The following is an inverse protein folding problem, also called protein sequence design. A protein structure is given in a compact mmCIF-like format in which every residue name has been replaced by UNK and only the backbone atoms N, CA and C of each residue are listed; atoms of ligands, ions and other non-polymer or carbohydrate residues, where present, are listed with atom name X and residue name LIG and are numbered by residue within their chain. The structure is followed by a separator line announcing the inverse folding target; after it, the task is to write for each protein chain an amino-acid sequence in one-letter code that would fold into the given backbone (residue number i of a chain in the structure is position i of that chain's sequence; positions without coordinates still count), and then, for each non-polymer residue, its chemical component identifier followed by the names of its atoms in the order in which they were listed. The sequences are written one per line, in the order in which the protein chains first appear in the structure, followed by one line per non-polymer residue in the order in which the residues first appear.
data_IF_771568200306
#
_entry.id   IF_771568200306
#
_cell.length_a   1.000
_cell.length_b   1.000
_cell.length_c   1.000
_cell.angle_alpha   90.00
_cell.angle_beta   90.00
_cell.angle_gamma   90.00
#
_symmetry.space_group_name_H-M   'P 1'
#
loop_
_entity.id
_entity.type
_entity.pdbx_description
1 polymer ?
#
# COMPACT_ATOMS: atom_id res chain seq x y z
N UNK A 1 18.49 -1.58 -0.87
CA UNK A 1 19.38 -2.35 -2.00
C UNK A 1 18.08 -3.51 -2.13
N UNK A 2 17.52 -3.18 -3.45
CA UNK A 2 16.62 -4.51 -3.63
C UNK A 2 17.08 -5.47 -4.08
N UNK A 3 18.34 -5.50 -3.61
CA UNK A 3 19.23 -7.13 -4.30
C UNK A 3 19.37 -8.17 -3.03
N UNK A 4 17.81 -7.99 -2.40
CA UNK A 4 17.59 -9.34 -1.21
C UNK A 4 16.29 -9.34 -1.54
N UNK A 5 15.03 -8.91 -2.76
CA UNK A 5 14.22 -9.57 -2.49
C UNK A 5 14.23 -10.62 -3.21
N UNK A 6 14.14 -11.96 -3.13
CA UNK A 6 14.18 -13.43 -3.22
C UNK A 6 12.13 -13.51 -4.09
N UNK A 7 12.45 -14.72 -4.20
CA UNK A 7 11.47 -15.07 -4.98
C UNK A 7 10.36 -15.12 -3.74
N UNK A 8 10.40 -15.67 -3.30
CA UNK A 8 9.33 -16.13 -1.88
C UNK A 8 8.89 -14.94 -1.80
N UNK A 9 9.09 -13.66 -1.27
CA UNK A 9 8.66 -12.33 -1.18
C UNK A 9 8.28 -11.60 -2.39
N UNK A 10 8.53 -11.97 -3.85
CA UNK A 10 7.80 -11.47 -4.41
C UNK A 10 6.29 -12.04 -4.75
N UNK A 11 6.69 -13.46 -4.78
CA UNK A 11 5.01 -14.94 -4.43
C UNK A 11 4.07 -14.14 -3.60
N UNK A 12 4.71 -13.38 -2.08
CA UNK A 12 4.09 -13.50 -1.26
C UNK A 12 3.41 -11.74 -1.23
N UNK A 13 4.10 -11.08 -2.18
CA UNK A 13 2.95 -9.98 -2.42
C UNK A 13 2.58 -10.14 -3.48
N UNK A 14 2.68 -10.93 -4.38
CA UNK A 14 1.70 -11.00 -5.46
C UNK A 14 0.53 -11.80 -4.61
N UNK A 15 0.38 -12.92 -4.09
CA UNK A 15 -0.73 -13.00 -3.09
C UNK A 15 -1.41 -12.25 -2.35
N UNK A 16 -0.62 -11.15 -1.56
CA UNK A 16 -1.33 -10.64 -0.95
C UNK A 16 -2.64 -9.34 -2.16
N UNK A 17 -2.20 -9.31 -3.35
CA UNK A 17 -2.67 -8.32 -3.82
C UNK A 17 -3.77 -9.03 -4.70
N UNK A 18 -3.40 -10.16 -5.14
CA UNK A 18 -4.66 -11.07 -5.80
C UNK A 18 -5.56 -11.17 -4.52
N UNK A 19 -5.79 -12.07 -3.24
CA UNK A 19 -6.29 -11.57 -2.75
C UNK A 19 -7.42 -10.40 -2.17
N UNK A 20 -6.86 -9.42 -2.07
CA UNK A 20 -7.08 -7.75 -2.06
C UNK A 20 -8.68 -8.20 -3.53
N UNK A 21 -8.07 -7.92 -4.22
CA UNK A 21 -8.74 -8.39 -5.83
C UNK A 21 -9.45 -9.25 -5.70
N UNK A 22 -10.09 -10.51 -5.17
CA UNK A 22 -10.52 -10.91 -4.76
C UNK A 22 -12.26 -10.15 -3.76
N UNK A 23 -11.13 -9.43 -2.82
CA UNK A 23 -12.17 -9.29 -1.69
C UNK A 23 -12.77 -7.74 -2.31
N UNK A 24 -12.23 -7.00 -2.99
CA UNK A 24 -12.82 -6.21 -3.80
C UNK A 24 -13.78 -6.22 -4.62
N UNK A 25 -14.10 -7.35 -5.45
CA UNK A 25 -14.84 -8.24 -6.22
C UNK A 25 -16.07 -8.37 -5.19
N UNK A 26 -15.98 -9.33 -4.32
CA UNK A 26 -17.02 -10.21 -3.43
C UNK A 26 -16.89 -8.57 -2.56
N UNK A 27 -17.06 -7.31 -2.35
CA UNK A 27 -16.97 -6.57 -1.43
C UNK A 27 -16.85 -6.88 0.14
N UNK A 28 -16.29 -7.79 -0.15
CA UNK A 28 -14.83 -7.99 1.74
C UNK A 28 -14.18 -7.14 2.27
N UNK A 29 -13.80 -7.17 3.07
CA UNK A 29 -12.62 -5.75 3.78
C UNK A 29 -11.60 -6.41 2.72
N UNK A 30 -10.54 -5.37 2.31
CA UNK A 30 -9.49 -5.86 1.96
C UNK A 30 -8.30 -4.96 2.52
N UNK A 31 -8.57 -4.22 3.38
CA UNK A 31 -7.64 -3.49 4.01
C UNK A 31 -6.09 -3.85 4.82
N UNK A 32 -6.64 -5.05 5.38
CA UNK A 32 -5.33 -6.12 5.23
C UNK A 32 -4.52 -6.71 4.68
N UNK A 33 -4.74 -6.49 3.43
CA UNK A 33 -4.02 -6.93 2.41
C UNK A 33 -3.16 -6.20 1.98
N UNK A 34 -3.42 -4.93 1.68
CA UNK A 34 -2.78 -3.29 1.81
C UNK A 34 -1.49 -3.68 2.54
N UNK A 35 -1.68 -3.76 4.14
CA UNK A 35 -0.78 -3.95 5.01
C UNK A 35 0.16 -4.89 5.03
N UNK A 36 -0.56 -6.15 4.57
CA UNK A 36 0.64 -7.49 4.25
C UNK A 36 1.40 -7.00 3.10
N UNK A 37 1.16 -6.49 2.31
CA UNK A 37 1.85 -6.16 0.57
C UNK A 37 2.86 -5.27 1.65
N UNK A 38 2.67 -4.00 2.48
CA UNK A 38 3.77 -3.00 2.60
C UNK A 38 4.62 -3.89 3.87
N UNK A 39 4.23 -4.40 4.37
CA UNK A 39 5.22 -5.07 5.51
C UNK A 39 6.18 -6.19 4.98
N UNK A 40 5.52 -7.29 3.92
CA UNK A 40 6.47 -8.00 3.48
C UNK A 40 7.71 -7.29 2.61
N UNK A 41 7.01 -6.02 1.80
CA UNK A 41 8.02 -5.43 0.56
C UNK A 41 8.83 -4.92 1.56
N UNK A 42 8.90 -4.24 2.69
CA UNK A 42 10.01 -4.32 4.01
C UNK A 42 10.43 -5.08 4.52
N UNK A 43 10.31 -6.38 4.60
CA UNK A 43 10.87 -7.38 5.14
C UNK A 43 11.99 -8.02 4.04
N UNK A 44 11.65 -8.00 2.62
CA UNK A 44 12.66 -8.36 1.49
C UNK A 44 13.70 -7.31 1.72
N UNK A 45 13.34 -6.25 2.09
CA UNK A 45 14.10 -5.21 1.80
C UNK A 45 15.34 -5.60 3.01
N UNK A 46 15.60 -6.36 4.11
CA UNK A 46 16.05 -6.57 5.49
C UNK A 46 15.82 -5.19 6.32
N UNK A 47 15.48 -3.86 6.31
CA UNK A 47 15.07 -3.47 6.95
C UNK A 47 13.92 -3.37 8.28
N UNK A 48 14.06 -4.12 9.29
CA UNK A 48 13.60 -4.03 10.86
C UNK A 48 13.21 -3.20 10.92
N UNK A 49 13.53 -1.95 11.06
CA UNK A 49 13.14 -0.42 11.40
C UNK A 49 11.84 0.29 10.32
N UNK A 50 12.33 -0.10 8.94
CA UNK A 50 11.00 -0.04 8.22
C UNK A 50 9.97 -0.61 8.28
N UNK A 51 9.82 -1.66 8.71
CA UNK A 51 8.47 -2.91 9.11
C UNK A 51 8.20 -2.29 10.50
N UNK A 52 8.81 -1.98 11.11
CA UNK A 52 7.92 -1.23 12.27
C UNK A 52 7.67 0.34 12.26
N UNK A 53 8.56 0.73 11.57
CA UNK A 53 7.35 2.14 11.30
C UNK A 53 6.36 2.10 9.93
N UNK A 54 6.61 0.87 8.99
CA UNK A 54 4.99 0.20 8.38
C UNK A 54 3.77 0.21 9.63
N UNK A 55 4.16 -0.60 10.33
CA UNK A 55 3.28 -1.08 11.05
C UNK A 55 2.38 0.24 12.11
N UNK A 56 3.38 0.59 12.37
CA UNK A 56 3.04 2.07 13.16
C UNK A 56 2.32 3.19 12.69
N UNK A 57 2.89 3.18 10.91
CA UNK A 57 1.95 4.40 10.19
C UNK A 57 0.34 3.52 9.92
N UNK A 58 0.52 2.21 9.60
CA UNK A 58 -0.99 1.48 9.60
C UNK A 58 -1.39 1.69 10.50
N UNK A 59 -1.43 2.19 11.79
CA UNK A 59 -2.11 2.21 12.79
C UNK A 59 -2.67 3.42 13.57
N UNK A 60 -1.79 4.16 13.08
CA UNK A 60 -2.25 6.09 12.76
C UNK A 60 -3.30 6.38 11.18
N UNK A 61 -2.86 5.47 10.26
CA UNK A 61 -3.17 5.53 8.92
C UNK A 61 -4.89 4.83 9.10
N UNK A 62 -5.08 3.51 9.68
CA UNK A 62 -6.28 2.91 9.71
C UNK A 62 -7.17 3.36 10.94
N UNK A 63 -6.53 4.20 12.23
CA UNK A 63 -7.41 5.19 12.92
C UNK A 63 -7.74 6.61 12.35
N UNK A 64 -6.92 7.03 11.31
CA UNK A 64 -7.56 7.75 10.30
C UNK A 64 -8.52 7.43 9.60
N UNK A 65 -8.30 6.70 8.59
CA UNK A 65 -9.40 6.48 7.41
C UNK A 65 -10.71 5.86 8.35
N UNK A 66 -10.67 4.91 9.46
CA UNK A 66 -12.10 3.96 9.57
C UNK A 66 -12.81 5.66 10.19
N UNK A 67 -12.17 7.08 10.76
CA UNK A 67 -12.67 8.39 11.46
C UNK A 67 -13.52 9.04 10.27
N UNK A 68 -12.90 9.03 9.31
CA UNK A 68 -13.37 10.21 8.21
C UNK A 68 -13.45 9.40 6.80
N UNK A 69 -12.98 8.28 6.75
CA UNK A 69 -13.85 7.56 5.70
C UNK A 69 -14.41 6.81 5.52
N UNK A 70 -16.09 7.20 5.01
CA UNK A 70 -16.83 6.86 5.12
C UNK A 70 -16.99 5.81 3.72
N UNK A 71 -16.68 6.59 2.74
CA UNK A 71 -17.37 6.04 1.69
C UNK A 71 -16.24 6.50 0.43
N UNK A 72 -15.07 5.80 0.71
CA UNK A 72 -14.17 5.62 -0.29
C UNK A 72 -14.63 4.97 -1.45
N UNK A 73 -14.75 5.53 -2.70
CA UNK A 73 -15.33 4.95 -4.09
C UNK A 73 -14.72 3.50 -4.24
N UNK A 74 -15.27 2.78 -4.72
CA UNK A 74 -14.43 1.52 -5.47
C UNK A 74 -13.28 1.98 -6.40
N UNK A 75 -13.67 2.77 -7.26
CA UNK A 75 -12.65 3.56 -8.27
C UNK A 75 -11.52 3.65 -7.76
N UNK A 76 -11.16 4.19 -6.84
CA UNK A 76 -10.01 4.75 -5.81
C UNK A 76 -9.51 3.41 -5.32
N UNK A 77 -10.03 2.26 -4.87
CA UNK A 77 -9.22 1.47 -4.32
C UNK A 77 -9.09 0.66 -5.47
N UNK A 78 -9.79 0.33 -6.44
CA UNK A 78 -8.80 -0.20 -7.92
C UNK A 78 -7.83 0.79 -8.19
N UNK A 79 -7.91 1.71 -8.48
CA UNK A 79 -6.35 2.59 -8.77
C UNK A 79 -4.98 2.13 -8.16
N UNK A 80 -5.77 2.34 -6.51
CA UNK A 80 -4.41 2.09 -5.26
C UNK A 80 -4.16 0.72 -5.77
N UNK A 81 -5.26 -0.58 -5.93
CA UNK A 81 -4.22 -1.80 -6.48
C UNK A 81 -3.61 -1.96 -7.24
N UNK A 82 -3.89 -1.00 -8.55
CA UNK A 82 -3.09 -1.09 -9.95
C UNK A 82 -2.05 -0.66 -9.79
N UNK A 83 -1.53 0.66 -8.50
CA UNK A 83 -0.41 1.29 -8.37
C UNK A 83 0.40 0.16 -7.37
N UNK A 84 -0.03 -0.97 -6.47
CA UNK A 84 0.59 -1.82 -6.13
C UNK A 84 1.75 -2.74 -7.18
N UNK A 85 0.68 -3.19 -7.82
CA UNK A 85 1.28 -4.00 -9.18
C UNK A 85 2.37 -3.42 -10.45
N UNK A 86 2.16 -2.06 -10.15
CA UNK A 86 3.02 -1.87 -10.63
C UNK A 86 4.40 -1.17 -9.81
N UNK A 87 4.35 -0.99 -8.69
CA UNK A 87 5.09 -1.21 -7.52
C UNK A 87 6.03 -2.56 -7.60
N UNK A 88 5.47 -3.48 -7.58
CA UNK A 88 5.98 -4.94 -7.62
C UNK A 88 6.28 -5.46 -8.77
N UNK A 89 6.15 -5.24 -10.32
CA UNK A 89 6.44 -4.97 -10.99
C UNK A 89 8.13 -4.51 -11.17
N UNK A 90 8.12 -3.01 -10.95
CA UNK A 90 9.17 -2.44 -11.39
C UNK A 90 10.53 -3.34 -9.87
N UNK A 91 9.90 -3.82 -8.56
CA UNK A 91 10.85 -4.63 -7.65
C UNK A 91 11.21 -5.67 -8.49
N UNK A 92 10.43 -6.43 -8.97
CA UNK A 92 10.91 -7.88 -9.60
C UNK A 92 12.01 -7.40 -11.30
N UNK A 93 11.50 -6.50 -11.60
CA UNK A 93 12.32 -6.46 -12.56
C UNK A 93 13.52 -5.16 -12.32
N UNK A 94 13.66 -5.06 -10.84
CA UNK A 94 15.21 -4.51 -10.50
C UNK A 94 15.20 -3.24 -10.55
N UNK A 95 14.62 -2.47 -11.18
CA UNK A 95 14.41 -1.34 -11.51
C UNK A 95 14.42 -0.27 -10.44
N UNK A 96 14.81 -0.04 -9.77
CA UNK A 96 15.04 0.82 -8.32
C UNK A 96 14.58 2.07 -8.51
N UNK A 97 15.05 2.72 -9.66
CA UNK A 97 14.73 4.27 -9.65
C UNK A 97 13.51 4.30 -10.05
N UNK A 98 12.19 3.44 -10.70
CA UNK A 98 10.76 3.47 -10.97
C UNK A 98 9.81 3.02 -9.67
N UNK A 99 10.67 2.03 -8.81
CA UNK A 99 10.37 1.36 -8.06
C UNK A 99 10.47 2.46 -6.55
N UNK A 100 11.30 3.45 -6.66
CA UNK A 100 11.53 4.66 -5.51
C UNK A 100 10.25 5.47 -6.16
N UNK A 101 10.22 6.05 -7.62
CA UNK A 101 9.40 6.80 -7.95
C UNK A 101 7.91 6.62 -7.63
N UNK A 102 7.61 5.13 -8.16
CA UNK A 102 5.89 4.55 -7.72
C UNK A 102 5.96 4.65 -6.51
N UNK A 103 6.38 4.70 -5.69
CA UNK A 103 6.46 4.56 -4.19
C UNK A 103 6.19 5.76 -3.44
N UNK A 104 6.87 6.66 -4.06
CA UNK A 104 6.72 8.40 -3.85
C UNK A 104 5.60 9.13 -4.34
N UNK A 105 4.94 8.76 -5.29
CA UNK A 105 3.86 8.94 -6.29
C UNK A 105 2.66 8.39 -5.17
N UNK A 106 2.42 7.09 -4.91
CA UNK A 106 1.48 6.54 -4.02
C UNK A 106 1.13 6.86 -2.56
N UNK A 107 2.46 7.64 -2.03
CA UNK A 107 2.79 7.85 -0.50
C UNK A 107 2.19 9.40 -0.30
N UNK A 108 2.56 10.33 -1.97
CA UNK A 108 1.66 11.60 -2.09
C UNK A 108 0.23 11.34 -2.37
N UNK A 109 -0.73 10.46 -3.45
CA UNK A 109 -1.70 10.24 -3.33
C UNK A 109 -2.82 10.07 -1.69
N UNK A 110 -1.86 9.68 -0.92
CA UNK A 110 -2.22 9.02 0.16
C UNK A 110 -2.37 10.31 1.36
N UNK A 111 -1.49 11.15 1.04
CA UNK A 111 -1.48 12.68 1.70
C UNK A 111 -2.33 13.68 0.94
N UNK A 112 -2.69 13.55 -0.08
CA UNK A 112 -3.54 14.73 -0.75
C UNK A 112 -5.39 13.78 -0.09
N UNK A 113 -5.04 12.62 -0.48
CA UNK A 113 -6.53 12.20 0.35
C UNK A 113 -6.96 12.66 1.94
N UNK A 114 -6.09 12.66 2.73
CA UNK A 114 -5.96 12.50 4.57
C UNK A 114 -5.94 14.15 4.33
N UNK A 115 -5.02 14.93 3.25
CA UNK A 115 -5.27 16.21 3.64
C UNK A 115 -6.88 17.14 3.15
N UNK A 116 -7.34 16.76 2.32
CA UNK A 116 -8.81 16.94 2.07
C UNK A 116 -9.90 16.74 2.80
N UNK A 117 -9.76 15.20 3.58
CA UNK A 117 -10.18 15.31 4.68
C UNK A 117 -10.51 16.34 5.65
N UNK A 118 -9.37 16.71 6.38
CA UNK A 118 -8.80 17.43 7.29
C UNK A 118 -9.46 19.14 7.08
N UNK A 119 -8.91 19.27 5.93
CA UNK A 119 -9.46 20.50 5.13
C UNK A 119 -11.21 21.26 5.45
N UNK A 120 -12.12 19.70 5.34
CA UNK A 120 -13.14 20.17 5.29
C UNK A 120 -14.24 20.40 6.67
N UNK A 121 -13.44 21.00 7.78
CA UNK A 121 -13.93 20.99 9.30
C UNK A 121 -14.23 22.35 9.24
N UNK A 122 -13.68 23.18 8.59
CA UNK A 122 -14.04 25.09 8.52
C UNK A 122 -14.71 25.51 7.34
N UNK A 123 -15.96 25.27 7.45
CA UNK A 123 -16.81 26.42 6.88
C UNK A 123 -18.16 26.49 7.45
#
# INVERSE_FOLDING_TARGET
MIENFQEEHIRACYSHLHVWEQNLADGKPFREQDRLFHVTLCQAIGNKLLVELENIFWIAYSNAVNKTFVDIDEAAYQITLNNHYKILAAVEERNVELAQQLMADHFQGIKERIGTTIGGEEK
#
